data_IF_111348787796
#
_entry.id   IF_111348787796
#
_cell.length_a   1.000
_cell.length_b   1.000
_cell.length_c   1.000
_cell.angle_alpha   90.00
_cell.angle_beta   90.00
_cell.angle_gamma   90.00
#
_symmetry.space_group_name_H-M   'P 1'
#
loop_
_entity.id
_entity.type
_entity.pdbx_description
1 polymer ?
#
# COMPACT_ATOMS: atom_id res chain seq x y z
N UNK A 1 -15.19 -0.89 0.89
CA UNK A 1 -14.80 -0.97 0.21
C UNK A 1 -13.06 -1.13 -0.05
N UNK A 2 -12.51 -0.72 0.72
CA UNK A 2 -10.65 -0.93 1.00
C UNK A 2 -10.51 -0.07 -0.72
N UNK A 3 -10.51 0.87 -1.07
CA UNK A 3 -10.28 1.63 -2.02
C UNK A 3 -9.11 2.29 -1.19
N UNK A 4 -8.34 2.46 -2.11
CA UNK A 4 -6.66 2.73 -1.62
C UNK A 4 -7.28 4.58 -2.59
N UNK A 5 -7.20 5.52 -1.42
CA UNK A 5 -7.60 7.02 -1.87
C UNK A 5 -6.58 8.22 -1.27
N UNK A 6 -5.60 7.60 -0.75
CA UNK A 6 -4.12 8.45 -0.71
C UNK A 6 -3.23 7.91 0.31
N UNK A 7 -1.91 8.22 0.40
CA UNK A 7 -1.16 7.74 1.37
C UNK A 7 -0.03 8.77 1.30
N UNK A 8 0.89 9.00 2.39
CA UNK A 8 2.20 9.96 2.82
C UNK A 8 3.12 8.93 3.41
N UNK A 9 4.79 9.00 2.22
CA UNK A 9 5.77 8.15 2.99
C UNK A 9 6.85 9.24 3.35
N UNK A 10 7.44 8.91 4.45
CA UNK A 10 8.75 9.61 5.30
C UNK A 10 9.40 8.67 4.72
N UNK A 11 10.73 8.66 3.75
CA UNK A 11 11.47 7.27 3.93
C UNK A 11 12.90 8.07 2.90
N UNK A 12 13.88 7.73 3.12
CA UNK A 12 14.91 8.47 1.88
C UNK A 12 14.85 8.55 0.65
N UNK A 13 14.24 7.62 -0.01
CA UNK A 13 13.93 7.30 -1.25
C UNK A 13 12.16 7.16 -1.36
N UNK A 14 11.36 8.33 -0.80
CA UNK A 14 10.31 8.83 -0.46
C UNK A 14 10.01 8.86 -2.40
N UNK A 15 10.44 9.83 -2.75
CA UNK A 15 10.27 9.94 -4.63
C UNK A 15 9.70 8.57 -4.77
N UNK A 16 10.27 7.95 -4.88
CA UNK A 16 10.09 6.61 -5.68
C UNK A 16 8.94 5.89 -4.79
N UNK A 17 9.21 5.42 -3.25
CA UNK A 17 7.89 4.62 -3.44
C UNK A 17 6.81 5.46 -3.30
N UNK A 18 6.24 6.90 -3.10
CA UNK A 18 5.29 7.20 -3.69
C UNK A 18 4.44 6.41 -5.13
N UNK A 19 4.87 6.05 -5.53
CA UNK A 19 4.70 5.68 -7.16
C UNK A 19 3.63 4.31 -6.81
N UNK A 20 3.70 3.60 -6.35
CA UNK A 20 2.80 2.20 -5.97
C UNK A 20 1.55 2.67 -5.33
N UNK A 21 1.40 3.78 -4.71
CA UNK A 21 0.33 4.50 -3.79
C UNK A 21 -0.33 5.29 -5.04
N UNK A 22 0.24 5.91 -5.82
CA UNK A 22 -0.17 6.79 -6.72
C UNK A 22 -1.03 6.07 -7.90
N UNK A 23 -0.52 4.59 -8.12
CA UNK A 23 -0.80 3.73 -9.10
C UNK A 23 -2.19 3.35 -8.54
N UNK A 24 -1.87 2.85 -7.31
CA UNK A 24 -3.10 2.41 -6.69
C UNK A 24 -4.48 3.67 -6.15
N UNK A 25 -4.01 4.79 -5.87
CA UNK A 25 -5.32 5.87 -5.99
C UNK A 25 -5.51 5.86 -7.59
N UNK A 26 -5.01 6.35 -8.51
CA UNK A 26 -5.82 6.57 -9.80
C UNK A 26 -6.25 5.09 -10.04
N UNK A 27 -5.97 4.14 -9.92
CA UNK A 27 -6.62 2.67 -10.75
C UNK A 27 -7.40 2.43 -10.00
N UNK A 28 -8.09 2.90 -8.67
CA UNK A 28 -8.72 2.49 -7.50
C UNK A 28 -8.44 1.03 -6.76
N UNK A 29 -7.39 0.39 -6.67
CA UNK A 29 -7.21 -0.51 -6.47
C UNK A 29 -7.60 -0.72 -4.65
N UNK A 30 -7.84 -1.57 -3.95
CA UNK A 30 -7.68 -2.03 -2.79
C UNK A 30 -6.44 -2.42 -1.87
N UNK A 31 -6.69 -2.34 -1.17
CA UNK A 31 -6.02 -2.46 0.09
C UNK A 31 -5.77 -3.93 0.21
N UNK A 32 -6.47 -4.73 -0.16
CA UNK A 32 -6.37 -6.35 -0.26
C UNK A 32 -5.58 -6.55 -1.12
N UNK A 33 -6.08 -6.30 -2.77
CA UNK A 33 -4.79 -6.46 -3.71
C UNK A 33 -3.44 -6.01 -3.78
N UNK A 34 -3.92 -4.47 -2.91
CA UNK A 34 -2.15 -4.03 -2.72
C UNK A 34 -1.24 -4.96 -1.68
N UNK A 35 -1.90 -5.40 -0.81
CA UNK A 35 -1.45 -6.06 0.58
C UNK A 35 -1.50 -8.09 -0.16
N UNK A 36 -1.98 -8.37 -1.32
CA UNK A 36 -1.49 -9.31 -2.13
C UNK A 36 -0.66 -9.45 -3.26
N UNK A 37 -0.07 -8.32 -3.53
CA UNK A 37 1.09 -8.21 -4.12
C UNK A 37 2.62 -8.63 -3.45
N UNK A 38 2.85 -9.65 -4.09
CA UNK A 38 4.68 -9.49 -3.98
C UNK A 38 5.46 -8.93 -3.79
N UNK A 39 5.69 -8.27 -2.45
CA UNK A 39 7.45 -7.68 -3.08
C UNK A 39 8.72 -7.83 -2.87
N UNK A 40 9.25 -7.28 -3.22
CA UNK A 40 11.04 -7.55 -2.75
C UNK A 40 11.27 -7.95 -1.89
N UNK A 41 12.10 -8.82 -0.97
CA UNK A 41 13.02 -8.97 -0.53
C UNK A 41 14.46 -9.15 -0.04
N UNK A 42 15.03 -8.03 0.77
CA UNK A 42 15.06 -7.24 1.60
C UNK A 42 14.47 -5.39 0.85
N UNK A 43 13.56 -4.73 1.28
CA UNK A 43 13.08 -3.67 0.04
C UNK A 43 12.01 -3.05 1.34
N UNK A 44 12.08 -1.42 1.06
CA UNK A 44 11.08 -0.44 1.77
C UNK A 44 9.73 -0.49 1.61
N UNK A 45 9.79 -0.86 -0.11
CA UNK A 45 8.43 -0.93 -0.50
C UNK A 45 7.51 -2.38 0.20
N UNK A 46 8.45 -3.25 0.39
CA UNK A 46 7.78 -4.14 1.67
C UNK A 46 6.69 -3.66 2.80
N UNK A 47 7.31 -2.59 3.20
CA UNK A 47 6.62 -1.85 4.10
C UNK A 47 5.32 -1.46 3.74
N UNK A 48 4.95 -0.92 2.34
CA UNK A 48 4.14 -0.43 1.91
C UNK A 48 2.57 -1.46 1.72
N UNK A 49 3.12 -2.31 1.35
CA UNK A 49 2.35 -4.04 1.37
C UNK A 49 2.25 -4.50 2.90
N UNK A 50 2.74 -4.04 3.77
CA UNK A 50 2.63 -4.47 5.12
C UNK A 50 1.79 -3.83 5.82
N UNK A 51 1.66 -2.28 5.58
CA UNK A 51 0.59 -1.23 5.76
C UNK A 51 -0.40 -1.58 5.10
N UNK A 52 -0.76 -2.20 3.89
CA UNK A 52 -2.16 -2.80 3.10
C UNK A 52 -2.59 -3.72 4.17
N UNK A 53 -1.93 -4.80 4.28
CA UNK A 53 -2.35 -5.67 5.27
C UNK A 53 -2.70 -5.72 6.05
N UNK A 54 -2.43 -4.32 6.93
CA UNK A 54 -2.59 -3.95 8.55
C UNK A 54 -4.66 -3.23 8.11
N UNK A 55 -4.52 -2.82 7.00
CA UNK A 55 -5.60 -1.73 6.52
C UNK A 55 -7.00 -2.98 6.44
N UNK A 56 -6.50 -4.45 5.74
CA UNK A 56 -7.41 -5.49 5.57
C UNK A 56 -8.11 -5.90 7.00
N UNK A 57 -6.92 -5.83 7.56
CA UNK A 57 -7.44 -6.47 9.03
C UNK A 57 -8.56 -5.44 10.14
N UNK A 58 -8.71 -4.29 9.45
CA UNK A 58 -9.15 -3.41 10.34
C UNK A 58 -10.62 -3.57 9.13
N UNK A 59 -10.75 -3.98 8.13
CA UNK A 59 -12.30 -3.52 7.50
C UNK A 59 -12.56 -4.47 7.81
N UNK A 60 -11.63 -5.55 8.59
CA UNK A 60 -12.83 -7.37 8.98
C UNK A 60 -13.33 -6.37 10.89
N UNK A 61 -13.22 -5.38 11.34
CA UNK A 61 -13.98 -5.22 12.19
C UNK A 61 -15.27 -4.35 12.79
N UNK A 62 -16.01 -4.11 11.39
CA UNK A 62 -16.70 -3.61 11.21
C UNK A 62 -18.16 -4.61 10.51
#
# INVERSE_FOLDING_TARGET
TGVVIGGVVVAPIASELILPIALAVQNRISVTDLAQTLSVYPALSGSIVEAARRLMAHDDLD
#
